data_IF_786012529329
#
_entry.id   IF_786012529329
#
_cell.length_a   1.000
_cell.length_b   1.000
_cell.length_c   1.000
_cell.angle_alpha   90.00
_cell.angle_beta   90.00
_cell.angle_gamma   90.00
#
_symmetry.space_group_name_H-M   'P 1'
#
loop_
_entity.id
_entity.type
_entity.pdbx_description
1 polymer ?
#
# COMPACT_ATOMS: atom_id res chain seq x y z
N UNK A 1 -6.22 11.86 33.86
CA UNK A 1 -6.50 12.84 33.31
C UNK A 1 -4.95 13.32 32.71
N UNK A 2 -3.95 12.62 31.76
CA UNK A 2 -3.10 13.29 32.08
C UNK A 2 -2.43 13.88 30.19
N UNK A 3 -3.26 15.15 30.18
CA UNK A 3 -3.05 16.04 28.84
C UNK A 3 -1.55 16.07 28.50
N UNK A 4 -1.15 15.16 27.15
CA UNK A 4 -0.07 15.24 26.40
C UNK A 4 -0.06 16.56 25.82
N UNK A 5 0.76 17.66 25.99
CA UNK A 5 1.06 18.64 25.56
C UNK A 5 1.86 19.06 24.51
N UNK A 6 1.70 18.51 23.00
CA UNK A 6 2.99 18.72 22.41
C UNK A 6 3.18 20.16 22.08
N UNK A 7 3.92 20.89 23.04
CA UNK A 7 4.42 22.65 22.56
C UNK A 7 5.77 22.79 21.72
N UNK A 8 5.22 22.13 19.75
CA UNK A 8 6.48 22.55 19.57
C UNK A 8 7.24 24.02 19.60
N UNK A 9 8.74 23.57 19.93
CA UNK A 9 9.53 25.09 19.74
C UNK A 9 9.44 25.57 18.68
N UNK A 10 9.34 27.17 18.65
CA UNK A 10 9.66 27.92 18.31
C UNK A 10 11.24 28.22 17.83
N UNK A 11 11.71 28.55 16.84
CA UNK A 11 12.64 29.24 15.97
C UNK A 11 13.79 29.23 16.78
N UNK A 12 15.30 29.12 17.04
CA UNK A 12 16.28 29.26 17.20
C UNK A 12 17.29 28.55 16.84
N UNK A 13 18.21 29.56 15.92
CA UNK A 13 19.78 28.62 15.67
C UNK A 13 19.96 27.52 14.77
N UNK A 14 19.83 27.49 13.55
CA UNK A 14 20.42 26.24 12.47
C UNK A 14 21.36 25.38 13.35
N UNK A 15 22.14 25.50 14.19
CA UNK A 15 23.22 24.53 14.57
C UNK A 15 23.12 23.54 15.86
N UNK A 16 22.85 23.89 16.86
CA UNK A 16 22.04 23.45 17.55
C UNK A 16 20.46 21.89 17.35
N UNK A 17 19.97 22.79 16.41
CA UNK A 17 18.26 22.16 16.14
C UNK A 17 19.11 20.86 15.41
N UNK A 18 20.29 20.98 14.21
CA UNK A 18 20.11 20.14 13.59
C UNK A 18 21.02 18.55 14.18
N UNK A 19 21.84 18.73 15.59
CA UNK A 19 22.28 17.86 16.35
C UNK A 19 21.28 17.00 17.20
N UNK A 20 20.18 17.89 17.66
CA UNK A 20 19.19 17.49 18.10
C UNK A 20 18.34 16.56 17.54
N UNK A 21 17.96 16.85 15.83
CA UNK A 21 17.25 16.30 14.85
C UNK A 21 17.79 14.93 14.63
N UNK A 22 19.30 14.70 14.40
CA UNK A 22 20.18 14.07 14.48
C UNK A 22 20.16 13.23 15.39
N UNK A 23 20.00 13.13 16.77
CA UNK A 23 20.05 12.75 17.65
C UNK A 23 18.35 12.07 17.93
N UNK A 24 17.56 12.89 17.86
CA UNK A 24 16.17 12.10 17.92
C UNK A 24 16.11 11.25 16.72
N UNK A 25 16.58 11.47 15.48
CA UNK A 25 16.28 10.52 14.23
C UNK A 25 17.02 9.28 14.52
N UNK A 26 18.35 9.44 14.96
CA UNK A 26 18.79 8.42 15.54
C UNK A 26 18.47 7.27 16.64
N UNK A 27 17.33 8.54 17.77
CA UNK A 27 16.68 6.99 18.81
C UNK A 27 15.62 6.87 18.07
N UNK A 28 15.43 7.56 16.56
CA UNK A 28 13.72 6.99 16.19
C UNK A 28 14.25 5.62 15.09
N UNK A 29 15.00 5.82 14.28
CA UNK A 29 15.55 5.13 13.30
C UNK A 29 16.48 3.56 13.67
N UNK A 30 16.83 3.97 14.93
CA UNK A 30 17.32 2.83 15.74
C UNK A 30 19.02 2.77 15.11
N UNK A 31 20.22 2.74 15.56
CA UNK A 31 21.36 3.13 15.42
C UNK A 31 21.80 1.43 14.41
N UNK A 32 22.10 1.81 13.47
CA UNK A 32 21.95 0.35 12.36
C UNK A 32 23.08 -0.90 13.05
N UNK A 33 23.14 -1.15 14.19
CA UNK A 33 23.72 -2.41 14.59
C UNK A 33 23.73 -3.13 13.42
N UNK A 34 24.57 -3.34 12.70
CA UNK A 34 24.93 -4.53 11.59
C UNK A 34 24.13 -5.85 12.20
N UNK A 35 23.27 -6.26 11.44
CA UNK A 35 22.49 -7.82 11.62
C UNK A 35 23.37 -8.52 11.16
N UNK A 36 24.25 -8.64 12.39
CA UNK A 36 25.01 -10.02 12.49
C UNK A 36 23.97 -11.32 12.75
N UNK A 37 23.88 -11.88 11.62
CA UNK A 37 22.92 -12.94 11.72
C UNK A 37 23.33 -14.02 13.16
N UNK A 38 23.12 -13.43 13.97
CA UNK A 38 23.00 -14.57 15.11
C UNK A 38 22.20 -15.40 15.43
N UNK A 39 21.84 -16.56 15.25
CA UNK A 39 20.16 -17.28 15.13
C UNK A 39 20.12 -17.56 17.06
N UNK A 40 19.95 -16.37 17.86
CA UNK A 40 19.11 -16.49 18.94
C UNK A 40 17.57 -15.72 18.57
N UNK A 41 16.90 -16.85 19.31
CA UNK A 41 15.73 -17.34 18.75
C UNK A 41 14.97 -15.57 19.20
N UNK A 42 14.25 -15.53 17.90
CA UNK A 42 13.75 -13.85 18.03
C UNK A 42 11.99 -14.12 18.61
N UNK A 43 12.18 -13.76 19.49
CA UNK A 43 10.74 -14.06 20.33
C UNK A 43 9.89 -13.11 19.84
N UNK A 44 9.20 -13.99 18.22
CA UNK A 44 8.49 -13.32 17.79
C UNK A 44 7.26 -12.54 18.73
N UNK A 45 7.10 -11.02 19.10
CA UNK A 45 6.30 -10.58 19.51
C UNK A 45 4.76 -10.57 19.01
N UNK A 46 4.25 -11.84 19.04
CA UNK A 46 3.06 -11.96 18.11
C UNK A 46 2.42 -12.40 19.76
N UNK A 47 1.88 -11.24 19.99
CA UNK A 47 0.17 -11.09 21.12
C UNK A 47 -0.24 -11.95 20.24
N UNK A 48 -0.95 -12.93 21.17
CA UNK A 48 -2.12 -14.36 20.34
C UNK A 48 -3.54 -12.96 20.57
N UNK A 49 -3.99 -13.20 19.65
CA UNK A 49 -5.76 -12.81 19.11
C UNK A 49 -6.72 -13.02 20.44
N UNK A 50 -6.54 -14.08 21.84
CA UNK A 50 -6.86 -14.13 22.68
C UNK A 50 -6.49 -12.92 23.46
N UNK A 51 -5.01 -13.03 23.71
CA UNK A 51 -4.49 -12.23 24.93
C UNK A 51 -4.66 -10.70 24.51
N UNK A 52 -5.30 -10.39 23.32
CA UNK A 52 -5.79 -8.90 22.68
C UNK A 52 -7.19 -8.67 23.43
N UNK A 53 -7.97 -10.11 22.95
CA UNK A 53 -9.06 -10.39 23.70
C UNK A 53 -9.74 -9.93 25.16
N UNK A 54 -8.18 -10.37 25.79
CA UNK A 54 -8.26 -10.69 27.66
C UNK A 54 -7.74 -8.69 27.85
N UNK A 55 -7.21 -8.61 27.26
CA UNK A 55 -6.62 -6.87 27.41
C UNK A 55 -8.29 -6.15 26.99
N UNK A 56 -9.42 -6.46 26.70
CA UNK A 56 -10.41 -5.95 26.23
C UNK A 56 -10.28 -4.85 24.89
N UNK A 57 -9.61 -5.57 23.86
CA UNK A 57 -9.44 -4.88 22.35
C UNK A 57 -10.86 -5.55 22.07
N UNK A 58 -11.81 -4.70 21.49
CA UNK A 58 -12.97 -5.59 20.78
C UNK A 58 -12.03 -5.85 19.08
N UNK A 59 -12.36 -7.55 18.83
CA UNK A 59 -12.46 -8.26 17.83
C UNK A 59 -13.42 -8.59 17.26
N UNK A 60 -13.47 -8.30 16.14
CA UNK A 60 -15.01 -8.52 14.99
C UNK A 60 -14.04 -8.78 13.71
N UNK A 61 -15.55 -9.85 13.15
CA UNK A 61 -14.90 -10.41 12.19
C UNK A 61 -16.51 -9.84 10.65
N UNK A 62 -16.24 -10.20 9.65
CA UNK A 62 -16.96 -9.87 8.65
C UNK A 62 -16.99 -11.30 7.92
N UNK A 63 -18.33 -12.18 7.52
CA UNK A 63 -18.44 -13.35 7.09
C UNK A 63 -18.27 -13.32 5.74
N UNK A 64 -17.90 -13.78 4.95
CA UNK A 64 -17.79 -13.78 3.33
C UNK A 64 -19.10 -13.50 3.36
N UNK A 65 -19.93 -12.96 1.79
CA UNK A 65 -21.08 -12.48 1.40
C UNK A 65 -20.79 -13.43 0.12
N UNK A 66 -19.65 -13.50 -0.77
CA UNK A 66 -19.51 -13.54 -2.29
C UNK A 66 -19.17 -15.11 -1.95
N UNK A 67 -19.53 -16.05 -2.94
CA UNK A 67 -18.79 -17.35 -2.72
C UNK A 67 -17.19 -17.15 -3.97
N UNK A 68 -16.44 -18.29 -3.58
CA UNK A 68 -15.55 -18.80 -4.24
C UNK A 68 -15.79 -18.32 -5.75
N UNK A 69 -16.72 -18.82 -6.69
CA UNK A 69 -16.96 -18.57 -8.06
C UNK A 69 -16.86 -17.26 -8.19
N UNK A 70 -17.82 -16.37 -7.68
CA UNK A 70 -17.33 -14.68 -7.86
C UNK A 70 -15.95 -14.26 -7.91
N UNK A 71 -15.71 -14.81 -6.97
CA UNK A 71 -14.07 -13.79 -6.56
C UNK A 71 -13.74 -14.28 -7.96
N UNK A 72 -13.66 -15.29 -8.44
CA UNK A 72 -12.57 -15.64 -9.30
C UNK A 72 -13.40 -14.97 -10.77
N UNK A 73 -14.49 -15.31 -11.19
CA UNK A 73 -15.06 -14.31 -11.94
C UNK A 73 -14.56 -12.16 -11.54
N UNK A 74 -14.85 -12.07 -10.49
CA UNK A 74 -14.01 -10.56 -10.55
C UNK A 74 -12.53 -10.62 -10.62
N UNK A 75 -11.65 -11.60 -10.58
CA UNK A 75 -10.44 -11.51 -10.37
C UNK A 75 -10.47 -11.51 -12.14
N UNK A 76 -11.22 -12.71 -12.68
CA UNK A 76 -11.14 -12.44 -14.47
C UNK A 76 -11.46 -11.30 -14.96
N UNK A 77 -12.37 -10.49 -14.17
CA UNK A 77 -12.82 -9.35 -15.05
C UNK A 77 -11.77 -8.10 -14.63
N UNK A 78 -11.04 -8.16 -13.79
CA UNK A 78 -9.65 -7.48 -13.11
C UNK A 78 -8.70 -7.42 -14.40
N UNK A 79 -8.75 -8.83 -14.53
CA UNK A 79 -7.42 -8.93 -15.58
C UNK A 79 -7.59 -8.48 -16.82
N UNK A 80 -9.22 -8.77 -16.85
CA UNK A 80 -9.57 -8.77 -18.80
C UNK A 80 -9.43 -6.69 -18.87
N UNK A 81 -9.78 -6.01 -17.82
CA UNK A 81 -9.60 -4.37 -18.23
C UNK A 81 -8.18 -4.05 -17.91
N UNK A 82 -7.32 -4.33 -17.02
CA UNK A 82 -6.06 -3.97 -16.96
C UNK A 82 -5.30 -4.77 -17.58
N UNK A 83 -5.05 -5.83 -18.45
CA UNK A 83 -4.00 -6.47 -19.18
C UNK A 83 -4.50 -6.74 -20.53
N UNK A 84 -5.36 -5.91 -21.11
CA UNK A 84 -5.82 -5.65 -22.40
C UNK A 84 -6.00 -6.86 -23.16
N UNK A 85 -6.73 -7.44 -22.76
CA UNK A 85 -7.21 -9.09 -23.55
C UNK A 85 -6.57 -10.49 -23.74
N UNK A 86 -5.20 -9.87 -23.70
CA UNK A 86 -4.13 -10.88 -24.53
C UNK A 86 -3.57 -12.22 -23.57
N UNK A 87 -4.27 -12.27 -22.67
CA UNK A 87 -3.59 -13.90 -21.51
C UNK A 87 -4.42 -14.20 -20.59
N UNK A 88 -5.44 -13.68 -20.69
CA UNK A 88 -6.52 -13.97 -19.26
C UNK A 88 -7.21 -15.10 -19.27
N UNK A 89 -7.11 -16.21 -20.71
CA UNK A 89 -7.87 -16.97 -20.57
C UNK A 89 -7.30 -18.67 -19.40
N UNK A 90 -6.67 -18.64 -19.08
CA UNK A 90 -6.07 -19.77 -18.91
C UNK A 90 -5.05 -19.48 -16.91
N UNK A 91 -4.91 -18.62 -16.52
CA UNK A 91 -4.36 -18.43 -15.31
C UNK A 91 -4.66 -19.39 -14.58
N UNK A 92 -6.28 -19.15 -13.85
CA UNK A 92 -6.58 -19.91 -13.21
C UNK A 92 -6.88 -21.36 -13.58
N UNK A 93 -6.05 -22.06 -13.45
CA UNK A 93 -6.12 -23.73 -14.20
C UNK A 93 -7.68 -24.28 -13.84
N UNK A 94 -8.53 -25.39 -14.57
CA UNK A 94 -10.00 -25.33 -14.89
C UNK A 94 -9.78 -26.60 -13.48
N UNK A 95 -10.32 -26.32 -12.46
CA UNK A 95 -10.30 -27.83 -11.74
C UNK A 95 -10.15 -29.02 -12.29
N UNK A 96 -9.01 -29.86 -11.92
CA UNK A 96 -9.30 -31.17 -12.12
C UNK A 96 -10.28 -32.29 -11.82
N UNK A 97 -11.18 -31.85 -12.57
CA UNK A 97 -12.42 -32.79 -12.15
C UNK A 97 -13.44 -32.73 -12.77
N UNK A 98 -13.71 -31.73 -14.07
CA UNK A 98 -15.01 -31.31 -14.95
C UNK A 98 -14.24 -32.48 -15.77
N UNK A 99 -14.44 -33.97 -16.09
CA UNK A 99 -14.34 -34.52 -17.33
C UNK A 99 -15.72 -33.88 -18.11
N UNK A 100 -15.78 -33.25 -18.88
CA UNK A 100 -17.07 -32.95 -20.25
C UNK A 100 -16.59 -34.21 -20.38
N UNK A 101 -17.21 -34.96 -20.94
CA UNK A 101 -17.81 -36.22 -21.84
C UNK A 101 -18.57 -35.72 -22.62
N UNK A 102 -17.44 -36.15 -23.98
CA UNK A 102 -18.10 -35.64 -24.96
C UNK A 102 -18.81 -36.66 -25.91
N UNK A 103 -20.13 -37.05 -26.05
CA UNK A 103 -20.43 -38.27 -26.89
C UNK A 103 -20.13 -38.37 -28.18
N UNK A 104 -19.69 -39.54 -28.12
CA UNK A 104 -19.36 -40.37 -29.57
C UNK A 104 -18.53 -40.55 -30.74
N UNK A 105 -17.11 -40.61 -30.46
CA UNK A 105 -16.62 -41.33 -31.67
C UNK A 105 -15.84 -42.70 -31.95
N UNK A 106 -16.72 -44.08 -32.07
CA UNK A 106 -15.81 -45.10 -32.36
C UNK A 106 -15.12 -44.85 -33.08
N UNK A 107 -13.71 -45.56 -33.03
CA UNK A 107 -12.84 -45.85 -33.90
C UNK A 107 -12.31 -47.11 -33.14
N UNK A 108 -12.69 -48.30 -33.92
CA UNK A 108 -11.45 -49.82 -33.35
C UNK A 108 -10.04 -50.19 -33.79
N UNK A 109 -9.21 -51.15 -33.32
CA UNK A 109 -8.55 -51.84 -33.70
C UNK A 109 -6.93 -51.38 -33.67
N UNK A 110 -6.26 -51.52 -32.88
CA UNK A 110 -5.19 -52.95 -33.02
C UNK A 110 -4.19 -52.89 -32.01
N UNK A 111 -3.47 -54.15 -31.86
CA UNK A 111 -3.25 -55.12 -30.93
C UNK A 111 -1.96 -54.92 -30.47
N UNK A 112 -1.41 -55.32 -29.19
CA UNK A 112 -0.08 -56.09 -28.40
C UNK A 112 1.66 -55.25 -28.84
N UNK A 113 1.84 -55.16 -27.96
CA UNK A 113 3.30 -55.75 -27.39
C UNK A 113 3.85 -55.19 -26.68
N UNK A 114 3.96 -55.43 -25.24
CA UNK A 114 4.88 -56.52 -24.75
C UNK A 114 6.16 -55.59 -23.76
N UNK A 115 6.54 -55.74 -22.20
CA UNK A 115 6.99 -54.41 -21.16
C UNK A 115 8.56 -54.81 -21.18
N UNK A 116 8.79 -53.64 -21.31
CA UNK A 116 10.37 -53.20 -20.94
C UNK A 116 10.74 -51.89 -20.27
N UNK A 117 11.76 -51.87 -19.22
CA UNK A 117 12.47 -51.04 -18.56
C UNK A 117 11.96 -49.97 -17.79
N UNK A 118 12.43 -49.81 -16.76
CA UNK A 118 12.63 -49.13 -15.38
C UNK A 118 13.39 -47.15 -15.83
N UNK A 119 12.54 -45.86 -14.94
CA UNK A 119 13.74 -45.10 -14.71
C UNK A 119 14.44 -44.54 -16.14
N UNK A 120 13.80 -42.97 -16.05
CA UNK A 120 14.57 -41.71 -15.57
C UNK A 120 13.93 -40.45 -15.95
N UNK A 121 13.77 -39.67 -14.92
CA UNK A 121 14.04 -38.18 -15.71
C UNK A 121 12.29 -37.52 -15.59
N UNK A 122 11.63 -37.91 -14.41
CA UNK A 122 10.56 -37.06 -14.17
C UNK A 122 11.07 -35.53 -13.50
N UNK A 123 11.28 -34.69 -14.85
CA UNK A 123 11.14 -33.44 -14.66
C UNK A 123 9.77 -32.77 -13.75
N UNK A 124 10.05 -32.28 -13.07
CA UNK A 124 9.46 -31.55 -11.74
C UNK A 124 8.31 -30.63 -12.89
N UNK A 125 7.66 -31.09 -14.39
CA UNK A 125 6.65 -29.89 -14.58
C UNK A 125 6.39 -29.01 -13.66
N UNK A 126 6.84 -27.92 -13.59
CA UNK A 126 6.62 -26.78 -12.99
C UNK A 126 4.95 -26.20 -13.20
N UNK A 127 4.46 -27.30 -12.62
CA UNK A 127 2.48 -26.59 -12.83
C UNK A 127 2.66 -25.36 -12.22
N UNK A 128 2.05 -24.43 -13.45
CA UNK A 128 1.87 -23.24 -13.25
C UNK A 128 0.61 -22.91 -12.44
N UNK A 129 0.19 -23.24 -11.18
CA UNK A 129 -0.59 -23.47 -10.42
C UNK A 129 -1.12 -22.41 -9.62
N UNK A 130 -1.36 -21.20 -10.39
CA UNK A 130 -2.61 -20.33 -9.86
C UNK A 130 -3.71 -20.64 -9.09
N UNK A 131 -3.20 -20.45 -7.65
CA UNK A 131 -4.24 -20.71 -6.19
C UNK A 131 -5.01 -19.66 -6.07
N UNK A 132 -6.29 -19.85 -5.86
CA UNK A 132 -7.26 -18.80 -4.68
C UNK A 132 -7.28 -19.38 -3.53
N UNK A 133 -6.99 -18.38 -2.45
CA UNK A 133 -7.33 -19.08 -1.32
C UNK A 133 -7.73 -18.43 -0.36
N UNK A 134 -9.33 -18.83 0.30
CA UNK A 134 -9.86 -17.94 1.15
C UNK A 134 -8.96 -17.81 2.50
N UNK A 135 -9.25 -16.21 3.26
CA UNK A 135 -8.68 -16.06 4.19
C UNK A 135 -9.37 -14.61 4.70
N UNK A 136 -8.81 -14.12 6.12
CA UNK A 136 -9.28 -13.52 6.57
C UNK A 136 -8.52 -12.24 7.17
N UNK A 137 -8.46 -11.51 6.62
CA UNK A 137 -7.12 -9.88 6.17
C UNK A 137 -7.58 -8.96 7.97
N UNK A 138 -6.60 -8.90 8.88
CA UNK A 138 -7.01 -7.68 9.55
C UNK A 138 -6.37 -6.68 9.46
N UNK A 139 -7.16 -5.79 9.99
CA UNK A 139 -7.20 -4.39 9.85
C UNK A 139 -7.28 -3.93 11.56
N UNK A 140 -6.92 -2.69 12.14
CA UNK A 140 -6.80 -1.73 12.81
C UNK A 140 -8.10 -1.13 12.33
N UNK A 141 -9.00 -0.75 12.93
CA UNK A 141 -10.20 0.11 12.67
C UNK A 141 -9.96 1.31 13.76
N UNK A 142 -10.04 2.01 13.30
CA UNK A 142 -9.95 3.29 14.53
C UNK A 142 -11.67 4.42 14.42
N UNK A 143 -12.06 4.90 15.20
CA UNK A 143 -12.94 5.89 15.56
C UNK A 143 -11.86 7.12 16.28
N UNK A 144 -12.55 8.26 15.91
CA UNK A 144 -11.53 9.46 16.48
C UNK A 144 -12.89 11.05 16.17
N UNK A 145 -12.79 11.50 17.24
CA UNK A 145 -13.43 13.02 17.46
C UNK A 145 -12.53 13.82 17.37
N UNK A 146 -12.53 14.82 16.57
CA UNK A 146 -11.22 15.96 16.52
C UNK A 146 -11.58 17.15 16.18
N UNK A 147 -10.58 18.50 16.27
CA UNK A 147 -10.96 19.41 15.86
C UNK A 147 -10.04 19.63 14.70
N UNK A 148 -9.90 20.39 13.53
CA UNK A 148 -9.14 20.51 12.33
C UNK A 148 -8.91 22.22 12.08
N UNK A 149 -7.44 23.00 12.04
CA UNK A 149 -7.36 23.88 12.15
C UNK A 149 -6.38 24.10 10.41
N UNK A 150 -6.65 25.16 9.91
CA UNK A 150 -5.72 25.17 8.89
C UNK A 150 -5.08 26.58 9.17
N UNK A 151 -3.79 26.67 8.01
CA UNK A 151 -2.74 27.49 8.07
C UNK A 151 -2.36 27.31 6.78
N UNK A 152 -2.05 29.04 6.11
CA UNK A 152 -1.51 28.72 4.72
C UNK A 152 -1.72 30.25 4.31
N UNK A 153 -0.33 30.46 2.82
CA UNK A 153 -0.39 30.98 2.36
C UNK A 153 -1.34 31.59 0.96
N UNK A 154 -2.11 32.69 1.00
CA UNK A 154 -3.25 32.98 -0.10
C UNK A 154 -2.45 33.92 -0.89
N UNK A 155 -2.44 33.06 -2.14
CA UNK A 155 -2.29 34.09 -3.36
C UNK A 155 -3.32 34.78 -4.10
N UNK A 156 -3.05 36.18 -4.48
CA UNK A 156 -4.06 36.62 -5.16
C UNK A 156 -3.04 37.23 -6.35
N UNK A 157 -3.73 36.97 -8.03
CA UNK A 157 -3.14 37.62 -8.60
C UNK A 157 -3.95 39.10 -8.57
N UNK A 158 -2.91 39.65 -8.84
CA UNK A 158 -3.39 41.42 -9.62
C UNK A 158 -3.84 41.08 -10.83
N UNK A 159 -5.02 42.14 -10.77
CA UNK A 159 -5.72 42.50 -12.01
C UNK A 159 -5.75 43.45 -12.63
N UNK A 160 -4.16 44.46 -12.05
CA UNK A 160 -3.03 45.06 -13.26
C UNK A 160 -2.08 45.03 -13.65
N UNK A 161 -1.15 44.19 -12.96
CA UNK A 161 0.23 43.88 -12.59
C UNK A 161 0.21 42.28 -13.53
N UNK A 162 -0.96 41.54 -13.11
CA UNK A 162 -0.83 40.09 -13.38
C UNK A 162 0.22 39.19 -12.37
N UNK A 163 0.77 39.86 -11.69
CA UNK A 163 1.26 39.47 -10.32
C UNK A 163 0.99 38.04 -9.52
N UNK A 164 1.39 37.57 -8.80
CA UNK A 164 1.00 37.15 -7.51
C UNK A 164 1.37 37.28 -6.65
N UNK A 165 0.23 38.51 -5.55
CA UNK A 165 0.75 38.52 -4.30
C UNK A 165 0.42 37.49 -3.21
N UNK A 166 1.27 37.35 -2.43
CA UNK A 166 1.08 36.05 -1.70
C UNK A 166 1.35 37.18 0.25
N UNK A 167 -0.13 36.51 0.90
CA UNK A 167 -0.40 36.74 1.91
C UNK A 167 -0.19 36.01 2.89
N UNK A 168 0.16 35.85 4.31
CA UNK A 168 0.06 35.07 5.15
C UNK A 168 -1.61 35.17 5.77
N UNK A 169 -1.83 34.17 6.03
CA UNK A 169 -3.08 34.12 6.65
C UNK A 169 -3.27 34.42 8.11
N UNK A 170 -3.29 35.17 8.45
CA UNK A 170 -3.19 35.51 10.08
C UNK A 170 -3.69 34.79 11.13
N UNK A 171 -4.85 34.75 10.72
CA UNK A 171 -6.00 33.89 11.90
C UNK A 171 -5.88 32.25 10.86
N UNK A 172 -5.81 31.36 12.07
CA UNK A 172 -5.91 30.03 11.44
C UNK A 172 -7.52 29.59 11.56
N UNK A 173 -7.79 28.97 9.93
CA UNK A 173 -9.41 28.82 9.69
C UNK A 173 -9.38 27.59 10.81
N UNK A 174 -10.96 27.58 11.40
CA UNK A 174 -11.35 26.63 12.16
C UNK A 174 -12.10 25.74 10.75
N UNK A 175 -11.45 24.69 10.54
CA UNK A 175 -12.36 23.76 9.40
C UNK A 175 -13.20 22.66 9.74
N UNK A 176 -12.78 21.96 10.90
CA UNK A 176 -13.81 21.52 11.81
C UNK A 176 -14.05 21.57 13.58
N UNK A 177 -14.60 21.48 13.64
CA UNK A 177 -14.75 21.28 15.12
C UNK A 177 -15.76 20.19 15.95
N UNK A 178 -15.32 19.36 16.55
CA UNK A 178 -15.90 17.94 17.02
C UNK A 178 -15.71 17.37 15.58
N UNK A 179 -15.30 17.04 14.57
CA UNK A 179 -15.58 16.40 13.84
C UNK A 179 -15.39 14.83 13.85
N UNK A 180 -16.32 13.83 13.68
CA UNK A 180 -15.72 12.34 14.01
C UNK A 180 -15.35 11.36 12.75
N UNK A 181 -14.35 11.05 12.38
CA UNK A 181 -13.69 10.00 11.92
C UNK A 181 -14.33 8.90 11.98
N UNK A 182 -15.10 7.51 11.76
CA UNK A 182 -15.95 6.82 12.04
C UNK A 182 -15.33 5.55 11.70
N UNK A 183 -15.10 4.14 12.19
CA UNK A 183 -14.93 2.95 11.84
C UNK A 183 -15.05 2.69 9.97
N UNK A 184 -15.87 3.50 9.33
CA UNK A 184 -16.13 3.50 7.94
C UNK A 184 -15.12 3.89 7.48
N UNK A 185 -14.62 5.24 7.87
CA UNK A 185 -13.54 5.75 6.80
C UNK A 185 -12.53 4.83 6.25
N UNK A 186 -12.12 4.97 5.24
CA UNK A 186 -11.17 4.39 4.51
C UNK A 186 -9.53 5.08 4.90
N UNK A 187 -9.61 6.13 5.47
CA UNK A 187 -8.59 6.83 6.18
C UNK A 187 -8.14 5.97 7.49
N UNK A 188 -9.23 5.32 8.40
CA UNK A 188 -9.32 5.12 9.40
C UNK A 188 -9.03 3.70 9.29
N UNK A 189 -9.09 3.06 8.16
CA UNK A 189 -8.87 1.74 8.16
C UNK A 189 -7.06 1.21 8.16
N UNK A 190 -6.85 0.31 8.58
CA UNK A 190 -5.47 0.15 8.42
C UNK A 190 -5.33 -1.31 8.37
N UNK A 191 -4.62 -2.16 7.34
CA UNK A 191 -4.09 -3.26 7.34
C UNK A 191 -3.14 -3.48 8.49
N UNK A 192 -3.68 -4.57 9.34
CA UNK A 192 -2.68 -5.11 10.39
C UNK A 192 -1.42 -5.92 10.11
N UNK A 193 -1.27 -6.54 8.57
CA UNK A 193 -0.22 -7.88 9.05
C UNK A 193 1.00 -6.92 7.74
N UNK A 194 2.20 -7.85 7.92
CA UNK A 194 3.09 -7.28 6.63
C UNK A 194 3.12 -8.88 5.67
N UNK A 195 2.64 -9.25 5.84
CA UNK A 195 2.73 -10.62 5.03
C UNK A 195 2.12 -10.32 3.46
N UNK A 196 1.34 -9.21 3.13
CA UNK A 196 0.99 -8.65 1.52
C UNK A 196 1.31 -6.95 1.61
N UNK A 197 1.74 -6.56 0.52
CA UNK A 197 1.73 -5.35 -0.08
C UNK A 197 1.00 -4.51 0.38
N UNK A 198 0.91 -3.45 1.21
CA UNK A 198 -0.56 -2.78 2.10
C UNK A 198 -1.31 -2.31 0.85
N UNK A 199 -1.13 -2.14 -0.62
CA UNK A 199 -2.09 -1.53 -1.53
C UNK A 199 -2.92 -2.78 -1.92
N UNK A 200 -2.02 -4.00 -1.79
CA UNK A 200 -2.37 -5.46 -2.16
C UNK A 200 -3.83 -5.09 -1.39
N UNK A 201 -3.12 -5.25 0.78
CA UNK A 201 -4.36 -5.40 1.49
C UNK A 201 -5.62 -4.69 1.29
N UNK A 202 -5.46 -3.13 1.12
CA UNK A 202 -6.79 -2.80 0.49
C UNK A 202 -8.22 -2.97 -0.21
N UNK A 203 -7.84 -4.12 -1.46
CA UNK A 203 -8.57 -4.42 -1.54
C UNK A 203 -10.23 -4.94 -0.86
N UNK A 204 -9.57 -5.87 0.63
CA UNK A 204 -10.76 -6.08 1.57
C UNK A 204 -11.16 -5.16 2.12
N UNK A 205 -11.08 -3.56 2.46
CA UNK A 205 -11.24 -3.05 2.73
C UNK A 205 -12.16 -2.15 2.52
N UNK A 206 -13.30 -1.37 2.69
CA UNK A 206 -14.32 -0.82 2.26
C UNK A 206 -15.17 0.30 3.00
N UNK A 207 -16.20 1.50 2.33
CA UNK A 207 -16.78 2.17 3.35
C UNK A 207 -17.49 1.40 3.91
N UNK A 208 -17.50 1.64 5.15
CA UNK A 208 -18.93 0.79 6.59
C UNK A 208 -18.68 -0.17 6.22
N UNK A 209 -17.49 -1.20 5.87
CA UNK A 209 -17.61 -2.40 6.37
C UNK A 209 -17.10 -2.88 7.72
N UNK A 210 -16.83 -2.24 8.52
CA UNK A 210 -16.52 -2.44 10.11
C UNK A 210 -17.48 -2.60 10.76
N UNK A 211 -18.70 -1.38 10.52
CA UNK A 211 -20.19 -1.45 11.04
C UNK A 211 -21.23 -2.95 10.84
N UNK A 212 -20.68 -3.52 9.79
CA UNK A 212 -21.49 -4.37 9.60
C UNK A 212 -20.90 -6.34 10.87
N UNK A 213 -19.55 -6.10 10.99
CA UNK A 213 -19.15 -7.01 12.29
C UNK A 213 -19.75 -7.75 13.18
N UNK A 214 -19.52 -8.59 13.42
CA UNK A 214 -19.71 -9.30 14.46
C UNK A 214 -18.94 -9.65 15.39
N UNK A 215 -19.07 -9.58 16.49
CA UNK A 215 -17.73 -9.62 17.51
C UNK A 215 -17.66 -11.19 18.00
N UNK A 216 -15.97 -11.25 17.96
CA UNK A 216 -15.78 -12.36 17.53
C UNK A 216 -15.43 -13.56 18.84
N UNK A 217 -15.59 -14.79 18.64
CA UNK A 217 -15.67 -15.74 19.66
C UNK A 217 -14.40 -15.53 20.75
N UNK A 218 -13.76 -16.03 21.66
CA UNK A 218 -12.58 -16.53 21.91
C UNK A 218 -12.24 -17.95 21.43
N UNK A 219 -13.34 -18.70 21.39
CA UNK A 219 -13.02 -19.77 20.63
C UNK A 219 -12.56 -20.23 19.13
N UNK A 220 -13.14 -18.97 18.74
CA UNK A 220 -12.73 -18.82 16.67
C UNK A 220 -10.98 -18.39 17.19
N UNK A 221 -10.90 -16.86 18.51
CA UNK A 221 -9.63 -16.22 18.24
C UNK A 221 -8.35 -17.74 18.80
N UNK A 222 -8.78 -18.33 19.69
CA UNK A 222 -7.86 -19.34 20.08
C UNK A 222 -7.47 -20.67 18.76
N UNK A 223 -8.42 -20.73 18.13
CA UNK A 223 -8.86 -21.50 17.12
C UNK A 223 -7.94 -20.65 15.42
N UNK A 224 -7.61 -19.76 15.68
CA UNK A 224 -7.13 -19.18 14.57
C UNK A 224 -7.38 -19.54 13.03
N UNK A 225 -8.89 -19.53 13.15
CA UNK A 225 -9.61 -19.55 12.13
C UNK A 225 -11.12 -19.79 12.25
N UNK A 226 -11.95 -19.81 11.04
CA UNK A 226 -13.41 -19.40 11.07
C UNK A 226 -13.74 -20.05 10.43
N UNK A 227 -14.73 -20.83 10.18
CA UNK A 227 -15.49 -21.92 9.15
C UNK A 227 -14.64 -22.55 8.48
N UNK A 228 -13.30 -23.12 9.00
CA UNK A 228 -12.36 -23.54 8.13
C UNK A 228 -11.69 -22.46 6.91
N UNK A 229 -11.84 -21.24 7.61
CA UNK A 229 -10.61 -20.24 6.81
C UNK A 229 -9.57 -19.45 7.86
N UNK A 230 -8.63 -19.67 7.09
CA UNK A 230 -7.83 -18.97 8.38
C UNK A 230 -7.97 -17.73 8.50
N UNK A 231 -7.02 -17.22 9.85
CA UNK A 231 -7.26 -15.76 10.20
C UNK A 231 -5.89 -15.51 10.09
N UNK A 232 -5.11 -14.08 9.58
CA UNK A 232 -4.07 -14.01 9.15
C UNK A 232 -3.66 -13.36 10.41
N UNK A 233 -2.52 -12.81 10.66
CA UNK A 233 -1.49 -12.87 11.99
C UNK A 233 -1.41 -11.05 11.66
N UNK A 234 -1.84 -10.37 13.06
CA UNK A 234 -1.74 -9.15 13.22
C UNK A 234 -0.52 -8.71 13.46
N UNK A 235 0.05 -8.29 12.61
CA UNK A 235 1.70 -8.52 12.86
C UNK A 235 1.69 -6.95 13.59
N UNK A 236 1.15 -5.89 12.47
CA UNK A 236 1.03 -4.48 12.99
C UNK A 236 1.14 -3.65 14.61
N UNK A 237 1.47 -3.29 15.26
CA UNK A 237 0.99 -2.74 16.56
C UNK A 237 0.72 -1.83 16.49
N UNK A 238 -0.76 -1.59 17.03
CA UNK A 238 -1.59 -0.71 17.27
C UNK A 238 -1.70 0.63 17.08
N UNK A 239 -0.33 0.98 17.85
CA UNK A 239 0.40 2.28 18.01
C UNK A 239 0.85 2.91 16.72
N UNK A 240 1.08 1.76 15.92
CA UNK A 240 1.98 2.20 14.45
C UNK A 240 0.59 2.41 13.00
N UNK A 241 0.05 1.45 13.55
CA UNK A 241 -1.53 1.63 13.16
C UNK A 241 -2.03 3.20 13.23
N UNK A 242 -2.22 3.87 14.23
CA UNK A 242 -2.71 4.82 14.25
C UNK A 242 -2.54 6.01 14.31
N UNK A 243 -0.45 5.65 14.02
CA UNK A 243 -0.09 7.57 13.49
C UNK A 243 -0.35 6.96 11.58
N UNK A 244 -0.62 5.52 11.12
CA UNK A 244 -0.33 5.75 9.58
C UNK A 244 -2.30 6.21 9.51
N UNK A 245 -3.28 5.96 10.27
CA UNK A 245 -4.47 6.27 10.43
C UNK A 245 -4.66 8.10 10.73
N UNK A 246 -3.42 8.76 11.33
CA UNK A 246 -4.00 9.99 11.51
C UNK A 246 -3.11 10.58 10.36
N UNK A 247 -2.12 9.78 9.64
CA UNK A 247 -1.64 10.70 8.46
C UNK A 247 -2.79 10.72 7.37
N UNK A 248 -3.01 9.55 7.16
CA UNK A 248 -4.51 9.33 5.74
C UNK A 248 -5.34 10.69 6.24
N UNK A 249 -5.92 10.85 7.12
CA UNK A 249 -7.16 12.02 7.99
C UNK A 249 -6.11 13.05 7.58
N UNK A 250 -4.90 13.35 8.66
CA UNK A 250 -4.32 14.70 7.69
C UNK A 250 -4.40 15.19 6.57
N UNK A 251 -3.94 14.39 5.48
CA UNK A 251 -4.05 14.48 4.25
C UNK A 251 -5.60 14.60 3.73
N UNK A 252 -6.77 14.01 3.93
CA UNK A 252 -8.20 14.30 3.98
C UNK A 252 -8.50 15.19 4.03
N UNK A 253 -8.32 16.21 5.56
CA UNK A 253 -8.24 17.39 5.72
C UNK A 253 -7.47 18.39 5.49
N UNK A 254 -6.37 18.15 4.82
CA UNK A 254 -5.46 19.11 4.04
C UNK A 254 -6.41 19.19 2.19
N UNK A 255 -6.92 18.29 1.68
CA UNK A 255 -7.88 18.67 0.96
C UNK A 255 -8.85 19.32 1.08
N UNK A 256 -9.42 19.10 1.56
CA UNK A 256 -11.07 20.02 2.66
C UNK A 256 -10.33 21.22 2.79
N UNK A 257 -9.41 21.61 3.19
CA UNK A 257 -8.67 22.84 3.42
C UNK A 257 -8.73 23.30 2.49
N UNK A 258 -7.55 23.24 1.35
CA UNK A 258 -7.55 23.81 0.00
C UNK A 258 -8.68 24.29 -0.32
N UNK A 259 -10.31 23.81 -0.32
CA UNK A 259 -11.16 24.08 -1.11
C UNK A 259 -11.50 25.00 -0.24
N UNK A 260 -11.88 24.48 1.12
CA UNK A 260 -12.51 25.45 2.23
C UNK A 260 -11.44 26.98 2.03
N UNK A 261 -10.50 27.10 1.79
CA UNK A 261 -9.35 27.87 1.96
C UNK A 261 -10.03 28.56 0.36
N UNK A 262 -9.55 28.15 -0.58
CA UNK A 262 -10.19 28.69 -1.99
C UNK A 262 -11.71 29.66 -2.25
N UNK A 263 -12.66 28.67 -1.21
CA UNK A 263 -14.20 29.10 -1.40
C UNK A 263 -14.06 30.50 -0.71
N UNK A 264 -13.65 30.48 0.66
CA UNK A 264 -14.16 32.01 2.03
C UNK A 264 -13.09 32.90 1.65
N UNK A 265 -11.24 32.88 0.84
CA UNK A 265 -10.90 33.85 0.56
C UNK A 265 -10.89 34.22 -1.03
N UNK A 266 -11.56 33.70 -2.15
CA UNK A 266 -11.21 33.97 -3.38
C UNK A 266 -9.88 33.73 -3.67
N UNK A 267 -8.77 33.29 -2.99
CA UNK A 267 -7.30 33.21 -3.50
C UNK A 267 -7.13 32.16 -4.93
N UNK A 268 -6.47 32.92 -5.32
CA UNK A 268 -6.51 32.21 -6.70
C UNK A 268 -5.37 31.05 -6.40
N UNK A 269 -4.31 30.78 -5.62
CA UNK A 269 -3.35 29.97 -5.20
C UNK A 269 -3.54 30.04 -3.80
N UNK A 270 -2.81 28.64 -3.71
CA UNK A 270 -2.66 28.37 -1.88
C UNK A 270 -0.92 27.86 -1.87
N UNK A 271 -0.16 28.45 -1.23
CA UNK A 271 0.86 27.76 -1.00
C UNK A 271 1.16 27.84 0.97
N UNK A 272 1.94 26.20 1.21
CA UNK A 272 2.44 25.99 2.40
C UNK A 272 1.30 26.15 3.01
N UNK A 273 0.21 25.12 2.59
CA UNK A 273 -1.07 25.11 3.43
C UNK A 273 -0.91 23.73 4.45
N UNK A 274 -1.24 23.56 5.85
CA UNK A 274 -0.86 22.87 6.81
C UNK A 274 -2.28 22.80 7.90
N UNK A 275 -2.72 21.68 8.08
CA UNK A 275 -3.54 21.23 8.80
C UNK A 275 -2.98 20.89 9.96
N UNK A 276 -3.58 21.39 11.40
CA UNK A 276 -3.37 20.85 12.48
C UNK A 276 -4.26 20.47 13.38
N UNK A 277 -4.40 19.18 13.28
CA UNK A 277 -5.49 18.32 13.77
C UNK A 277 -5.06 18.27 15.44
N UNK A 278 -6.25 18.64 16.15
CA UNK A 278 -6.50 17.87 17.76
C UNK A 278 -7.44 16.67 18.15
N UNK A 279 -6.32 15.36 18.48
CA UNK A 279 -7.57 14.77 18.28
C UNK A 279 -8.31 14.63 20.02
N UNK A 280 -9.32 14.76 20.33
CA UNK A 280 -9.80 14.58 21.49
C UNK A 280 -10.44 13.33 21.83
N UNK A 281 -11.14 12.04 21.21
CA UNK A 281 -11.19 11.18 21.89
C UNK A 281 -10.35 9.98 20.56
N UNK A 282 -10.38 9.14 21.00
CA UNK A 282 -10.03 7.63 19.91
C UNK A 282 -10.29 6.49 20.64
N UNK A 283 -10.79 5.41 19.61
CA UNK A 283 -11.44 4.47 20.07
C UNK A 283 -10.53 3.32 18.60
N UNK A 284 -10.43 2.13 19.48
CA UNK A 284 -10.26 1.45 18.54
C UNK A 284 -10.82 -0.43 18.22
N UNK A 285 -10.68 -0.71 17.18
CA UNK A 285 -11.24 -2.30 17.20
C UNK A 285 -10.35 -2.83 16.05
N UNK A 286 -9.84 -4.40 15.98
CA UNK A 286 -9.13 -5.09 15.21
C UNK A 286 -10.52 -5.94 14.71
N UNK A 287 -10.23 -5.62 12.96
CA UNK A 287 -11.37 -6.11 12.56
C UNK A 287 -10.98 -7.08 11.47
N UNK A 288 -11.18 -8.30 11.08
CA UNK A 288 -11.10 -9.33 10.31
C UNK A 288 -11.64 -8.88 8.96
N UNK A 289 -11.48 -8.80 8.19
CA UNK A 289 -12.61 -8.62 6.37
C UNK A 289 -11.77 -9.89 5.92
N UNK A 290 -13.19 -10.24 5.26
CA UNK A 290 -12.85 -11.57 4.28
C UNK A 290 -12.47 -11.66 2.68
N UNK A 291 -11.85 -12.21 2.30
CA UNK A 291 -10.86 -12.05 1.04
C UNK A 291 -10.56 -13.14 0.58
N UNK A 292 -10.15 -13.35 -0.86
CA UNK A 292 -10.15 -14.07 -1.37
C UNK A 292 -8.33 -13.84 -2.08
N UNK A 293 -7.52 -14.41 -2.15
CA UNK A 293 -6.14 -14.01 -2.07
C UNK A 293 -5.79 -15.70 -3.72
N UNK A 294 -5.64 -14.46 -4.29
CA UNK A 294 -5.31 -14.58 -6.09
C UNK A 294 -3.24 -14.62 -6.17
N UNK A 295 -2.90 -16.32 -5.96
CA UNK A 295 -1.67 -16.24 -6.26
C UNK A 295 -1.37 -16.61 -7.87
N UNK A 296 -0.68 -15.87 -8.58
CA UNK A 296 -0.70 -16.24 -9.80
C UNK A 296 0.81 -15.95 -10.85
N UNK A 297 0.95 -16.86 -11.78
CA UNK A 297 2.25 -16.26 -12.57
C UNK A 297 2.26 -15.48 -13.75
N UNK A 298 2.48 -14.39 -14.15
CA UNK A 298 2.28 -13.48 -15.32
C UNK A 298 4.01 -13.35 -15.57
N UNK A 299 3.82 -13.84 -17.05
CA UNK A 299 5.53 -14.03 -17.76
C UNK A 299 5.58 -12.31 -18.11
N UNK A 300 7.01 -11.58 -17.68
CA UNK A 300 7.23 -10.38 -17.67
C UNK A 300 8.23 -10.32 -18.99
N UNK A 301 9.01 -11.38 -19.27
CA UNK A 301 10.21 -11.22 -20.00
C UNK A 301 10.12 -11.64 -21.07
N UNK A 302 10.69 -11.04 -22.39
CA UNK A 302 11.49 -12.01 -23.31
C UNK A 302 12.75 -11.72 -22.93
N UNK A 303 13.95 -12.86 -23.28
CA UNK A 303 15.29 -12.55 -23.29
C UNK A 303 15.54 -11.88 -24.85
N UNK A 304 15.75 -10.87 -25.16
CA UNK A 304 16.30 -10.50 -26.43
C UNK A 304 17.48 -11.68 -26.87
N UNK A 305 18.00 -12.22 -27.55
CA UNK A 305 19.16 -12.93 -28.07
C UNK A 305 18.68 -14.56 -27.75
N UNK A 306 17.84 -15.04 -27.33
CA UNK A 306 18.10 -16.35 -26.79
C UNK A 306 16.55 -16.89 -27.00
N UNK A 307 15.68 -17.83 -28.11
CA UNK A 307 14.65 -17.94 -28.11
C UNK A 307 13.50 -17.91 -26.84
N UNK A 308 12.76 -16.80 -27.09
CA UNK A 308 11.60 -16.64 -26.72
C UNK A 308 11.31 -17.03 -24.91
N UNK A 309 12.44 -16.95 -23.96
CA UNK A 309 12.47 -17.66 -22.37
C UNK A 309 11.39 -16.41 -21.56
N UNK A 310 10.29 -16.96 -21.81
CA UNK A 310 9.34 -16.21 -20.70
C UNK A 310 9.81 -16.63 -19.26
N UNK A 311 10.42 -15.39 -18.81
CA UNK A 311 10.49 -15.39 -16.86
C UNK A 311 9.28 -15.63 -16.51
N UNK A 312 8.99 -16.40 -15.82
CA UNK A 312 7.27 -16.41 -14.75
C UNK A 312 7.46 -15.75 -13.71
N UNK A 313 6.96 -14.76 -13.33
CA UNK A 313 6.70 -13.75 -12.46
C UNK A 313 5.56 -14.08 -11.29
N UNK A 314 5.85 -14.43 -10.09
CA UNK A 314 4.25 -14.68 -8.89
C UNK A 314 4.27 -13.25 -8.55
N UNK A 315 2.57 -12.98 -8.94
CA UNK A 315 2.29 -12.04 -8.37
C UNK A 315 1.11 -12.29 -7.57
N UNK A 316 0.53 -11.17 -6.74
CA UNK A 316 -0.65 -11.49 -5.89
C UNK A 316 -1.57 -10.31 -6.57
N UNK A 317 -3.08 -11.25 -6.31
CA UNK A 317 -4.13 -10.05 -6.09
C UNK A 317 -4.86 -10.44 -4.78
N UNK A 318 -5.25 -9.84 -4.09
CA UNK A 318 -6.81 -9.67 -3.52
C UNK A 318 -7.89 -9.37 -4.14
N UNK A 319 -8.93 -9.95 -3.65
CA UNK A 319 -9.96 -10.09 -4.13
C UNK A 319 -10.98 -10.00 -2.92
N UNK A 320 -12.17 -8.55 -2.18
CA UNK A 320 -12.59 -8.37 -1.44
C UNK A 320 -13.65 -9.17 -1.20
N UNK A 321 -13.88 -10.39 -0.16
CA UNK A 321 -15.15 -11.38 0.17
C UNK A 321 -16.70 -10.88 0.43
N UNK A 322 -16.73 -9.63 0.04
CA UNK A 322 -18.34 -8.75 0.11
C UNK A 322 -18.37 -8.22 -0.81
N UNK A 323 -19.92 -7.95 -1.21
CA UNK A 323 -20.13 -7.50 -2.47
C UNK A 323 -19.45 -6.20 -2.74
N UNK A 324 -19.35 -5.23 -1.59
CA UNK A 324 -18.69 -3.98 -1.58
C UNK A 324 -17.31 -4.36 -1.95
N UNK A 325 -16.36 -5.33 -1.89
CA UNK A 325 -15.03 -5.19 -1.86
C UNK A 325 -14.03 -5.41 -3.12
N UNK A 326 -13.35 -4.95 -3.04
CA UNK A 326 -12.64 -4.56 -4.70
C UNK A 326 -11.54 -5.81 -4.75
N UNK A 327 -11.01 -5.71 -5.93
CA UNK A 327 -10.30 -6.34 -6.95
C UNK A 327 -8.89 -5.70 -7.05
N UNK A 328 -7.81 -5.93 -5.50
CA UNK A 328 -6.39 -4.95 -6.16
C UNK A 328 -5.49 -6.08 -6.59
N UNK A 329 -4.51 -5.82 -7.10
CA UNK A 329 -3.21 -6.50 -7.54
C UNK A 329 -2.03 -5.76 -7.30
N UNK A 330 -1.16 -6.53 -7.33
CA UNK A 330 0.29 -5.78 -7.14
C UNK A 330 0.55 -5.39 -8.88
N UNK A 331 1.14 -4.27 -8.94
CA UNK A 331 1.17 -3.55 -10.02
C UNK A 331 2.40 -4.36 -10.94
N UNK A 332 2.29 -4.85 -12.12
CA UNK A 332 2.88 -5.05 -13.33
C UNK A 332 3.97 -3.95 -13.21
N UNK A 333 5.09 -4.09 -13.04
CA UNK A 333 5.88 -3.18 -13.15
C UNK A 333 7.19 -4.30 -14.24
N UNK A 334 7.29 -3.37 -15.05
CA UNK A 334 8.49 -4.18 -15.80
C UNK A 334 9.69 -3.81 -15.45
N UNK A 335 10.41 -4.66 -15.16
CA UNK A 335 11.69 -3.65 -14.85
C UNK A 335 12.87 -2.79 -15.60
N UNK A 336 12.55 -3.25 -16.77
CA UNK A 336 13.33 -2.44 -18.04
C UNK A 336 12.59 -1.08 -18.22
N UNK A 337 11.35 -1.10 -18.31
CA UNK A 337 10.62 -0.02 -18.33
C UNK A 337 10.63 1.04 -17.00
N UNK A 338 10.78 0.36 -15.30
CA UNK A 338 11.27 1.18 -14.42
C UNK A 338 12.67 1.47 -14.43
N UNK A 339 13.66 0.84 -14.86
CA UNK A 339 14.77 1.44 -14.75
C UNK A 339 14.96 2.58 -16.04
N UNK A 340 14.23 2.46 -17.45
CA UNK A 340 14.46 3.22 -17.97
C UNK A 340 13.73 5.20 -17.90
N UNK A 341 12.72 4.92 -17.40
CA UNK A 341 12.00 5.92 -16.29
C UNK A 341 12.61 6.59 -15.55
N UNK A 342 13.83 5.54 -15.05
CA UNK A 342 14.35 6.25 -13.61
C UNK A 342 15.91 6.69 -14.32
N UNK A 343 16.25 5.68 -15.26
CA UNK A 343 17.57 6.27 -16.00
C UNK A 343 17.13 7.90 -17.01
N UNK A 344 15.65 7.66 -17.64
CA UNK A 344 15.70 8.96 -18.56
C UNK A 344 15.65 10.09 -17.58
N UNK A 345 14.72 9.61 -16.52
CA UNK A 345 15.00 11.35 -15.13
C UNK A 345 15.91 11.73 -14.88
N UNK A 346 17.07 10.50 -14.29
CA UNK A 346 18.34 11.43 -14.27
C UNK A 346 18.88 11.27 -15.39
N UNK A 347 18.85 11.22 -16.53
CA UNK A 347 19.33 11.23 -17.55
C UNK A 347 19.31 13.02 -18.11
N UNK A 348 17.81 12.92 -18.53
CA UNK A 348 16.63 14.49 -18.67
C UNK A 348 17.77 15.73 -17.45
N UNK A 349 17.61 15.38 -16.38
CA UNK A 349 18.21 16.19 -15.24
C UNK A 349 19.69 16.25 -15.52
N UNK A 350 20.53 15.42 -15.76
CA UNK A 350 21.95 15.38 -16.05
C UNK A 350 22.31 16.54 -17.27
N UNK A 351 21.08 16.21 -18.31
CA UNK A 351 21.54 17.10 -19.87
C UNK A 351 20.71 18.79 -19.86
N UNK A 352 19.97 18.36 -18.98
CA UNK A 352 19.25 20.33 -18.68
C UNK A 352 20.43 20.87 -17.67
N UNK A 353 20.94 20.28 -16.49
CA UNK A 353 21.94 20.54 -16.14
C UNK A 353 23.56 21.55 -16.85
N UNK A 354 23.69 20.41 -17.86
CA UNK A 354 24.62 20.46 -18.88
C UNK A 354 25.09 21.78 -20.10
N UNK A 355 23.76 22.44 -20.11
CA UNK A 355 23.27 23.12 -21.18
C UNK A 355 23.30 24.49 -20.42
N UNK A 356 22.91 24.69 -19.04
CA UNK A 356 22.79 25.70 -18.44
C UNK A 356 23.47 26.78 -17.63
N UNK A 357 24.49 27.28 -18.75
CA UNK A 357 25.70 28.09 -18.59
C UNK A 357 25.56 29.29 -18.26
N UNK A 358 23.96 29.90 -17.96
CA UNK A 358 23.33 30.91 -17.80
C UNK A 358 22.49 31.19 -17.45
N UNK A 359 21.67 30.62 -16.53
CA UNK A 359 21.04 30.15 -15.32
C UNK A 359 21.16 30.82 -13.78
N UNK A 360 21.05 31.74 -13.61
CA UNK A 360 21.47 32.50 -12.29
C UNK A 360 21.21 31.96 -10.99
N UNK A 361 21.68 31.94 -10.09
CA UNK A 361 21.86 30.99 -8.94
C UNK A 361 20.81 31.20 -7.70
N UNK A 362 19.45 30.19 -8.55
CA UNK A 362 18.19 30.22 -7.27
C UNK A 362 18.19 28.67 -6.70
N UNK A 363 19.26 28.82 -5.43
CA UNK A 363 18.17 27.60 -4.75
C UNK A 363 20.25 27.40 -3.25
N UNK A 364 20.67 27.75 -3.52
CA UNK A 364 21.90 27.85 -2.51
C UNK A 364 22.41 26.71 -2.18
N UNK A 365 22.66 25.36 -2.62
CA UNK A 365 22.54 24.15 -3.00
C UNK A 365 24.33 23.81 -3.42
N UNK A 366 24.52 25.14 -4.46
CA UNK A 366 26.01 24.93 -4.92
C UNK A 366 27.16 24.11 -4.29
N UNK A 367 27.35 24.32 -3.03
CA UNK A 367 28.17 23.85 -2.28
C UNK A 367 28.39 22.24 -1.75
N UNK A 368 27.16 21.75 -2.30
CA UNK A 368 27.04 20.43 -2.10
C UNK A 368 27.63 19.58 -3.05
N UNK A 369 26.91 20.01 -4.73
CA UNK A 369 26.57 18.93 -5.59
C UNK A 369 28.20 18.61 -6.11
N UNK A 370 29.54 19.24 -6.06
CA UNK A 370 30.58 19.20 -6.96
C UNK A 370 31.10 17.75 -5.72
N UNK A 371 30.82 17.29 -4.86
CA UNK A 371 31.61 16.11 -3.71
C UNK A 371 30.62 15.45 -3.77
N UNK A 372 28.95 15.26 -4.37
CA UNK A 372 28.73 13.74 -4.33
C UNK A 372 29.06 13.02 -5.88
N UNK A 373 29.75 11.90 -5.88
CA UNK A 373 29.89 10.93 -6.51
C UNK A 373 28.60 10.91 -7.69
N UNK A 374 28.87 10.47 -8.82
CA UNK A 374 27.99 9.93 -9.76
C UNK A 374 26.73 8.80 -9.36
N UNK A 375 27.06 8.25 -8.35
CA UNK A 375 27.06 6.88 -7.43
C UNK A 375 25.72 7.29 -6.64
N UNK A 376 26.30 8.77 -5.60
CA UNK A 376 25.55 9.32 -4.96
C UNK A 376 24.06 9.65 -4.89
N UNK A 377 24.42 10.37 -6.03
CA UNK A 377 23.63 11.05 -6.85
C UNK A 377 22.86 10.62 -7.11
N UNK A 378 22.69 9.24 -8.52
CA UNK A 378 22.17 8.30 -8.51
C UNK A 378 21.19 7.70 -7.47
N UNK A 379 21.97 7.50 -6.41
CA UNK A 379 21.16 6.86 -5.13
C UNK A 379 19.72 8.03 -4.57
N UNK A 380 20.64 9.01 -4.25
CA UNK A 380 19.16 10.38 -4.29
C UNK A 380 18.34 10.47 -5.21
N UNK A 381 18.54 10.54 -6.16
CA UNK A 381 17.79 10.35 -7.40
C UNK A 381 16.60 9.16 -7.07
N UNK A 382 17.07 7.96 -6.68
CA UNK A 382 16.32 6.52 -7.05
C UNK A 382 15.24 6.46 -5.92
N UNK A 383 16.05 7.73 -4.41
CA UNK A 383 15.41 7.70 -3.54
C UNK A 383 14.39 8.76 -3.44
N UNK A 384 14.25 9.73 -5.04
CA UNK A 384 13.43 10.48 -5.07
C UNK A 384 12.21 10.38 -5.38
N UNK A 385 12.92 9.72 -6.77
CA UNK A 385 11.96 9.03 -7.78
C UNK A 385 10.93 8.03 -7.13
N UNK A 386 11.65 7.31 -6.28
CA UNK A 386 10.77 6.59 -4.87
C UNK A 386 9.71 6.53 -4.33
N UNK A 387 10.05 7.97 -3.91
CA UNK A 387 9.10 8.92 -3.06
C UNK A 387 7.99 9.95 -3.73
N UNK A 388 8.48 10.10 -5.01
CA UNK A 388 6.84 10.71 -6.16
C UNK A 388 6.17 9.76 -6.21
N UNK A 389 6.60 8.76 -6.14
CA UNK A 389 5.55 7.83 -6.43
C UNK A 389 5.32 7.85 -8.07
N UNK A 390 6.29 8.48 -9.04
CA UNK A 390 6.26 7.72 -10.30
C UNK A 390 6.45 6.54 -11.03
N UNK A 391 5.99 6.01 -11.36
CA UNK A 391 6.19 4.92 -11.73
C UNK A 391 5.42 4.61 -13.21
N UNK A 392 6.04 4.24 -14.03
CA UNK A 392 5.30 4.43 -15.41
C UNK A 392 4.79 3.22 -15.76
N UNK A 393 3.62 3.39 -15.07
CA UNK A 393 2.42 2.37 -15.42
C UNK A 393 2.70 1.76 -16.87
N UNK A 394 2.87 0.47 -16.75
CA UNK A 394 2.13 0.06 -18.66
C UNK A 394 0.76 0.08 -18.51
N UNK A 395 0.16 1.12 -19.00
CA UNK A 395 -1.24 0.50 -19.50
C UNK A 395 -1.50 0.23 -20.93
#
# INVERSE_FOLDING_TARGET
MLGVIIKRIESLSSRRTATLLVCVARAALGSPRSYRSGGGGATSYTCSLADLIDRGVAVSILDFEIPTSEAVRRFEDYQRKSCMYLHARNLLGRPPGTRDRAPGSTIPGSSAGAPGVDACGANPSSSNTSTLTAAYLPYWCFEATFNSETYGKLGFKDSRTGEMVWKDKADPLPLSTGAVAPFGDPAMQVYASYKYVRDVGSGAAGPGLPLRCRVMTQAEAKAGHVGGVALHPADMRQGVAWQLAVRALTHKQLQAAEEALRQTTGATDLRDVRVALQVLTRRCSLVFLPAYIAVYQYGSRYKQGTSGVIVPQVFTAVVGGTKDGQVVATEHLCPTKASLSAGGLVGGLGLLAGEATWATPLLGLETLLPQLGSVEALTLAVLAASGAGMYVVCM
#
